data_IF_529220696335
#
_entry.id   IF_529220696335
#
_cell.length_a   1.000
_cell.length_b   1.000
_cell.length_c   1.000
_cell.angle_alpha   90.00
_cell.angle_beta   90.00
_cell.angle_gamma   90.00
#
_symmetry.space_group_name_H-M   'P 1'
#
loop_
_entity.id
_entity.type
_entity.pdbx_description
1 polymer ?
#
# COMPACT_ATOMS: atom_id res chain seq x y z
N UNK A 1 -20.27 -7.89 11.66
CA UNK A 1 -19.41 -6.85 12.05
C UNK A 1 -18.59 -6.19 11.08
N UNK A 2 -17.94 -4.64 10.86
CA UNK A 2 -17.24 -4.50 9.64
C UNK A 2 -16.07 -4.56 10.27
N UNK A 3 -15.25 -5.48 9.73
CA UNK A 3 -13.41 -5.43 10.42
C UNK A 3 -12.61 -4.10 10.15
N UNK A 4 -12.73 -3.49 8.87
CA UNK A 4 -12.15 -2.81 8.04
C UNK A 4 -12.63 -1.67 7.44
N UNK A 5 -12.88 -0.52 7.71
CA UNK A 5 -13.66 0.52 7.26
C UNK A 5 -13.03 1.36 6.15
N UNK A 6 -13.68 2.63 5.73
CA UNK A 6 -12.81 3.62 4.76
C UNK A 6 -11.48 4.46 5.23
N UNK A 7 -11.24 4.49 4.72
CA UNK A 7 -10.21 5.82 4.69
C UNK A 7 -10.79 7.29 5.20
N UNK A 8 -10.45 7.47 5.82
CA UNK A 8 -11.05 9.43 5.95
C UNK A 8 -11.58 10.34 5.33
N UNK A 9 -10.92 10.32 3.90
CA UNK A 9 -11.90 11.29 2.82
C UNK A 9 -11.03 11.09 1.12
N UNK A 10 -11.60 11.23 0.72
CA UNK A 10 -11.37 10.97 -0.91
C UNK A 10 -9.73 11.09 -1.24
N UNK A 11 -8.99 12.73 -0.83
CA UNK A 11 -7.80 12.81 -0.94
C UNK A 11 -6.86 11.88 -0.46
N UNK A 12 -7.04 11.05 0.51
CA UNK A 12 -6.44 10.43 1.72
C UNK A 12 -6.25 8.65 0.96
N UNK A 13 -7.69 8.30 -0.10
CA UNK A 13 -7.61 7.26 -0.81
C UNK A 13 -7.07 7.67 -2.33
N UNK A 14 -6.90 8.73 -2.89
CA UNK A 14 -6.16 8.72 -3.57
C UNK A 14 -4.97 9.35 -3.11
N UNK A 15 -3.89 9.71 -2.61
CA UNK A 15 -2.83 9.38 -2.11
C UNK A 15 -2.24 8.01 -1.79
N UNK A 16 -3.23 7.27 -0.88
CA UNK A 16 -2.91 6.03 -0.74
C UNK A 16 -2.58 5.14 -2.25
N UNK A 17 -3.52 5.53 -3.19
CA UNK A 17 -3.62 5.00 -4.50
C UNK A 17 -2.26 5.44 -5.53
N UNK A 18 -2.04 6.75 -4.97
CA UNK A 18 -1.09 6.83 -5.72
C UNK A 18 0.17 6.51 -5.54
N UNK A 19 0.71 6.25 -4.07
CA UNK A 19 1.40 5.29 -3.54
C UNK A 19 1.74 4.23 -4.03
N UNK A 20 0.32 3.33 -4.48
CA UNK A 20 0.84 1.86 -5.22
C UNK A 20 1.08 1.82 -6.32
N UNK A 21 0.56 3.02 -7.10
CA UNK A 21 1.00 3.14 -8.71
C UNK A 21 2.46 3.47 -8.84
N UNK A 22 2.95 4.29 -7.85
CA UNK A 22 4.08 4.44 -7.62
C UNK A 22 5.28 2.97 -6.93
N UNK A 23 4.57 2.33 -6.17
CA UNK A 23 5.45 1.54 -5.41
C UNK A 23 5.73 0.40 -6.95
N UNK A 24 4.35 0.21 -8.08
CA UNK A 24 4.04 -0.91 -8.87
C UNK A 24 5.49 -0.16 -10.45
N UNK A 25 5.37 1.53 -9.99
CA UNK A 25 6.09 1.19 -11.63
C UNK A 25 7.84 1.36 -11.26
N UNK A 26 7.73 1.34 -9.69
CA UNK A 26 9.13 1.24 -9.16
C UNK A 26 9.95 -0.21 -9.69
N UNK A 27 9.04 -1.28 -9.51
CA UNK A 27 9.25 -2.71 -10.01
C UNK A 27 8.69 -3.62 -8.67
N UNK A 28 8.04 -2.69 -7.26
CA UNK A 28 7.27 -3.59 -6.41
C UNK A 28 6.06 -4.79 -7.16
N UNK A 29 6.11 -5.90 -6.47
CA UNK A 29 5.43 -6.36 -6.81
C UNK A 29 4.01 -6.27 -5.44
N UNK A 30 2.74 -6.28 -6.04
CA UNK A 30 1.59 -6.52 -5.41
C UNK A 30 0.87 -7.67 -5.29
N UNK A 31 1.62 -8.36 -3.74
CA UNK A 31 0.90 -9.82 -3.94
C UNK A 31 -0.57 -9.62 -3.38
N UNK A 32 -1.18 -8.48 -3.06
CA UNK A 32 -2.16 -8.83 -2.63
C UNK A 32 -2.70 -7.08 -2.40
N UNK A 33 -3.87 -6.97 -2.83
CA UNK A 33 -4.65 -5.61 -3.19
C UNK A 33 -4.57 -4.76 -4.06
N UNK A 34 -3.90 -3.58 -3.83
CA UNK A 34 -3.39 -2.89 -4.36
C UNK A 34 -4.26 -1.97 -5.20
N UNK A 35 -5.92 -2.00 -5.12
CA UNK A 35 -6.86 -1.19 -5.53
C UNK A 35 -7.77 -0.75 -4.86
N UNK A 36 -9.02 0.30 -4.84
CA UNK A 36 -10.08 0.69 -4.67
C UNK A 36 -10.96 -0.83 -4.42
N UNK A 37 -11.37 -0.50 -3.17
CA UNK A 37 -12.43 -1.39 -2.98
C UNK A 37 -13.56 -0.96 -2.98
N UNK A 38 -15.10 -1.84 -3.40
CA UNK A 38 -16.53 -1.05 -3.27
C UNK A 38 -16.84 -0.30 -4.27
N UNK A 39 -18.08 0.39 -4.57
CA UNK A 39 -18.49 1.09 -4.82
C UNK A 39 -18.65 2.35 -4.90
N UNK A 40 -18.86 2.59 -3.50
CA UNK A 40 -18.58 3.90 -3.27
C UNK A 40 -18.28 4.13 -1.80
N UNK A 41 -17.89 5.16 -1.13
CA UNK A 41 -16.69 5.28 -0.32
C UNK A 41 -15.38 5.39 -0.49
N UNK A 42 -14.32 6.00 0.49
CA UNK A 42 -13.02 5.88 0.22
C UNK A 42 -12.30 4.68 1.10
N UNK A 43 -12.69 3.22 0.18
CA UNK A 43 -12.33 2.22 0.66
C UNK A 43 -11.07 1.91 -0.24
N UNK A 44 -9.92 0.98 0.01
CA UNK A 44 -8.41 0.12 -0.33
C UNK A 44 -8.63 -0.33 0.17
N UNK A 45 -7.88 -1.83 -1.24
CA UNK A 45 -7.84 -2.87 -0.39
C UNK A 45 -7.10 -3.01 0.22
N UNK A 46 -6.72 -3.74 1.43
CA UNK A 46 -5.65 -3.98 2.71
C UNK A 46 -4.28 -4.45 1.22
N UNK A 47 -3.12 -4.01 1.44
CA UNK A 47 -2.38 -4.52 0.29
C UNK A 47 -0.98 -4.45 0.87
N UNK A 48 -0.15 -5.56 0.02
CA UNK A 48 1.12 -6.50 0.66
C UNK A 48 2.23 -6.04 -0.61
N UNK A 49 3.05 -5.57 -0.42
CA UNK A 49 3.94 -5.63 -1.58
C UNK A 49 5.04 -6.29 -1.11
N UNK A 50 5.75 -6.87 -2.48
CA UNK A 50 6.73 -7.54 -2.14
C UNK A 50 7.83 -7.44 -3.23
N UNK A 51 8.70 -8.06 -3.47
CA UNK A 51 10.50 -8.13 -4.08
C UNK A 51 10.51 -6.43 -4.53
N UNK A 52 10.63 -5.45 -2.96
CA UNK A 52 10.67 -4.22 -2.93
C UNK A 52 12.21 -4.03 -2.29
N UNK A 53 12.67 -2.53 -2.88
CA UNK A 53 14.25 -2.92 -2.40
C UNK A 53 13.88 -1.04 -1.53
N UNK A 54 15.37 -1.39 -0.29
CA UNK A 54 15.35 0.35 0.53
C UNK A 54 15.33 1.34 -0.32
N UNK A 55 15.32 1.62 -0.96
CA UNK A 55 15.35 2.78 -2.38
C UNK A 55 13.96 2.88 -2.65
N UNK A 56 13.25 2.00 -2.74
CA UNK A 56 11.71 2.44 -3.05
C UNK A 56 11.23 3.33 -2.33
N UNK A 57 9.86 4.30 -2.96
CA UNK A 57 9.65 5.17 -2.24
C UNK A 57 8.26 5.01 -1.38
N UNK A 58 7.78 3.66 -1.62
CA UNK A 58 6.63 3.12 -0.79
C UNK A 58 7.88 2.83 0.55
N UNK A 59 8.91 2.56 0.50
CA UNK A 59 9.71 1.93 1.69
C UNK A 59 9.57 3.01 2.56
N UNK A 60 10.64 4.09 1.62
CA UNK A 60 10.72 5.32 2.27
C UNK A 60 10.16 6.14 3.17
N UNK A 61 8.63 6.58 2.69
CA UNK A 61 7.61 7.68 2.52
C UNK A 61 6.33 6.76 3.82
N UNK A 62 5.97 7.74 4.38
CA UNK A 62 4.69 7.08 4.92
C UNK A 62 3.88 7.24 4.22
N UNK A 63 2.60 5.99 3.85
CA UNK A 63 1.79 5.78 3.25
C UNK A 63 0.13 5.92 4.21
N UNK A 64 0.04 6.29 5.24
CA UNK A 64 -0.93 6.41 5.92
C UNK A 64 -2.15 5.71 5.12
N UNK A 65 -2.29 4.25 4.80
CA UNK A 65 -3.20 3.53 4.20
C UNK A 65 -2.51 2.16 4.92
N UNK A 66 -4.00 1.28 4.18
CA UNK A 66 -3.82 -0.01 4.02
C UNK A 66 -2.75 -1.01 3.66
N UNK A 67 -1.81 -0.66 3.78
CA UNK A 67 -0.09 -0.88 3.03
C UNK A 67 1.10 -1.35 3.46
N UNK A 68 1.45 -2.64 3.43
CA UNK A 68 2.58 -3.08 3.96
C UNK A 68 4.03 -3.46 3.23
N UNK A 69 5.13 -3.22 3.35
CA UNK A 69 5.73 -3.71 2.33
C UNK A 69 6.39 -5.36 3.23
N UNK A 70 7.33 -5.93 2.81
CA UNK A 70 7.64 -7.21 2.94
C UNK A 70 9.05 -7.29 2.93
N UNK A 71 9.89 -7.10 3.80
CA UNK A 71 11.51 -7.26 2.84
C UNK A 71 11.95 -8.22 3.93
N UNK A 72 13.06 -8.84 3.24
CA UNK A 72 13.58 -10.29 3.54
C UNK A 72 14.87 -9.53 4.32
N UNK A 73 15.59 -10.51 5.40
CA UNK A 73 17.07 -9.76 5.98
C UNK A 73 18.26 -11.01 6.51
N UNK A 74 18.53 -10.97 6.53
CA UNK A 74 19.65 -12.17 6.87
C UNK A 74 20.46 -12.18 7.85
N UNK A 75 20.56 -11.20 8.57
CA UNK A 75 21.35 -11.17 10.37
C UNK A 75 20.88 -10.00 10.86
N UNK A 76 20.75 -10.01 12.27
CA UNK A 76 20.32 -8.92 12.74
C UNK A 76 21.50 -7.20 13.37
N UNK A 77 22.33 -7.68 12.85
CA UNK A 77 23.66 -6.37 12.85
C UNK A 77 23.23 -5.53 12.17
#
# INVERSE_FOLDING_TARGET
GTEMGPLVSKKQQERVLHYIEQGKKEGATVAAGGERALEKGYFVKPTIFTDVTDNMTIVKEEIFGPVVVVLPFDSTE
#
